data_IF_635186461740
#
_entry.id   IF_635186461740
#
_cell.length_a   1.000
_cell.length_b   1.000
_cell.length_c   1.000
_cell.angle_alpha   90.00
_cell.angle_beta   90.00
_cell.angle_gamma   90.00
#
_symmetry.space_group_name_H-M   'P 1'
#
loop_
_entity.id
_entity.type
_entity.pdbx_description
1 polymer ?
#
# COMPACT_ATOMS: atom_id res chain seq x y z
N UNK A 1 72.33 3.27 -5.59
CA UNK A 1 71.17 3.53 -5.13
C UNK A 1 70.05 4.04 -6.20
N UNK A 2 69.89 3.35 -6.82
CA UNK A 2 68.44 1.99 -6.53
C UNK A 2 67.41 2.94 -6.58
N UNK A 3 66.08 2.89 -6.99
CA UNK A 3 65.05 3.02 -6.88
C UNK A 3 64.13 3.86 -5.68
N UNK A 4 63.71 4.47 -5.40
CA UNK A 4 62.30 4.91 -5.43
C UNK A 4 62.03 6.61 -5.81
N UNK A 5 61.21 6.70 -6.24
CA UNK A 5 59.66 6.95 -6.27
C UNK A 5 59.13 7.10 -7.88
N UNK A 6 58.17 6.32 -7.86
CA UNK A 6 56.99 5.69 -8.28
C UNK A 6 56.12 6.87 -9.05
N UNK A 7 55.75 6.33 -10.07
CA UNK A 7 54.49 6.12 -10.70
C UNK A 7 53.77 7.37 -10.80
N UNK A 8 53.57 8.55 -11.31
CA UNK A 8 52.83 9.16 -11.54
C UNK A 8 52.47 9.64 -12.91
N UNK A 9 52.26 8.18 -14.21
CA UNK A 9 51.53 8.72 -15.17
C UNK A 9 50.12 8.28 -14.91
N UNK A 10 49.33 9.64 -14.52
CA UNK A 10 47.85 9.62 -13.73
C UNK A 10 47.03 9.33 -15.23
N UNK A 11 47.12 7.59 -16.02
CA UNK A 11 46.48 7.42 -16.36
C UNK A 11 44.55 7.29 -16.06
N UNK A 12 44.23 8.24 -15.91
CA UNK A 12 42.55 8.49 -16.19
C UNK A 12 42.31 8.29 -17.29
N UNK A 13 41.81 6.27 -16.87
CA UNK A 13 40.89 6.05 -18.01
C UNK A 13 39.76 6.55 -17.46
N UNK A 14 39.35 7.36 -17.76
CA UNK A 14 37.89 8.21 -17.92
C UNK A 14 37.12 7.17 -19.27
N UNK A 15 36.78 5.87 -18.47
CA UNK A 15 35.64 5.05 -18.94
C UNK A 15 34.55 5.60 -18.58
N UNK A 16 33.96 6.62 -19.35
CA UNK A 16 32.63 7.46 -19.29
C UNK A 16 32.04 5.56 -19.58
N UNK A 17 30.41 5.63 -18.59
CA UNK A 17 29.38 4.75 -18.62
C UNK A 17 29.29 4.37 -19.83
N UNK A 18 29.11 3.19 -20.18
CA UNK A 18 28.64 2.64 -21.69
C UNK A 18 27.64 3.25 -21.98
N UNK A 19 27.12 3.31 -23.60
CA UNK A 19 25.60 4.09 -23.67
C UNK A 19 25.08 2.90 -23.10
N UNK A 20 25.52 1.52 -23.01
CA UNK A 20 24.31 1.14 -22.91
C UNK A 20 23.53 0.83 -21.30
N UNK A 21 24.69 1.52 -20.43
CA UNK A 21 24.12 1.91 -19.00
C UNK A 21 23.58 3.34 -19.02
N UNK A 22 24.12 4.47 -20.15
CA UNK A 22 23.43 5.54 -19.91
C UNK A 22 21.82 4.75 -20.51
N UNK A 23 21.29 4.29 -21.28
CA UNK A 23 20.08 3.80 -22.54
C UNK A 23 19.26 2.97 -20.91
N UNK A 24 19.54 2.42 -19.82
CA UNK A 24 19.03 1.11 -18.96
C UNK A 24 19.08 2.82 -17.86
N UNK A 25 19.96 3.44 -17.44
CA UNK A 25 19.80 4.12 -16.57
C UNK A 25 18.36 5.72 -17.13
N UNK A 26 18.59 5.96 -18.67
CA UNK A 26 17.49 6.68 -19.28
C UNK A 26 16.21 5.92 -19.29
N UNK A 27 15.88 4.91 -19.52
CA UNK A 27 14.98 4.03 -19.56
C UNK A 27 14.04 3.74 -18.15
N UNK A 28 15.15 3.33 -17.11
CA UNK A 28 14.39 3.62 -16.05
C UNK A 28 13.99 5.28 -15.32
N UNK A 29 14.76 6.23 -15.78
CA UNK A 29 14.47 7.46 -15.65
C UNK A 29 13.34 7.90 -16.64
N UNK A 30 12.59 7.47 -17.66
CA UNK A 30 11.77 7.52 -18.62
C UNK A 30 10.39 6.87 -17.71
N UNK A 31 10.83 5.63 -17.43
CA UNK A 31 9.59 4.85 -16.51
C UNK A 31 9.00 5.33 -15.17
N UNK A 32 10.09 6.65 -14.70
CA UNK A 32 10.10 7.28 -13.39
C UNK A 32 9.40 8.40 -13.77
N UNK A 33 9.56 9.32 -15.11
CA UNK A 33 8.81 10.11 -15.74
C UNK A 33 7.76 9.62 -16.17
N UNK A 34 6.87 9.07 -16.66
CA UNK A 34 5.57 8.55 -16.83
C UNK A 34 4.71 7.86 -15.43
N UNK A 35 5.17 8.84 -14.46
CA UNK A 35 4.10 8.80 -13.38
C UNK A 35 2.58 8.81 -13.49
N UNK A 36 2.05 8.15 -14.37
CA UNK A 36 0.65 8.12 -14.86
C UNK A 36 0.36 6.30 -15.06
N UNK A 37 1.45 5.53 -14.48
CA UNK A 37 0.71 3.76 -14.38
C UNK A 37 -0.32 3.78 -13.38
N UNK A 38 0.16 4.51 -12.31
CA UNK A 38 -1.26 4.43 -11.51
C UNK A 38 -2.13 5.74 -11.18
N UNK A 39 -3.15 6.35 -12.13
CA UNK A 39 -4.26 6.85 -12.18
C UNK A 39 -4.57 6.53 -10.59
N UNK A 40 -4.43 7.55 -9.80
CA UNK A 40 -4.86 7.24 -8.26
C UNK A 40 -6.62 6.90 -8.47
N UNK A 41 -7.10 5.82 -8.42
CA UNK A 41 -8.76 5.74 -7.64
C UNK A 41 -9.19 6.06 -6.68
N UNK A 42 -9.58 7.14 -7.13
CA UNK A 42 -10.24 8.24 -6.24
C UNK A 42 -10.72 7.10 -5.30
N UNK A 43 -10.47 7.68 -3.57
CA UNK A 43 -10.55 6.83 -2.69
C UNK A 43 -11.43 7.03 -1.33
N UNK A 44 -11.68 6.67 -0.53
CA UNK A 44 -12.42 7.56 0.17
C UNK A 44 -12.54 6.32 1.73
N UNK A 45 -13.75 6.91 2.57
CA UNK A 45 -13.60 5.97 3.85
C UNK A 45 -15.30 5.75 3.88
N UNK A 46 -15.48 4.08 3.92
CA UNK A 46 -16.62 3.26 4.79
C UNK A 46 -16.86 3.44 6.31
N UNK A 47 -17.69 3.88 7.12
CA UNK A 47 -17.68 4.01 8.46
C UNK A 47 -19.19 3.42 8.59
N UNK A 48 -19.90 3.25 9.88
CA UNK A 48 -20.80 2.73 10.74
C UNK A 48 -20.97 1.84 11.48
N UNK A 49 -22.32 1.60 11.90
CA UNK A 49 -22.15 0.72 13.93
C UNK A 49 -22.79 -0.49 13.02
N UNK A 50 -21.95 -1.42 14.18
CA UNK A 50 -22.76 -3.23 13.71
C UNK A 50 -23.53 -3.26 15.15
N UNK A 51 -24.12 -4.03 15.28
CA UNK A 51 -25.27 -4.24 16.38
C UNK A 51 -25.86 -5.88 15.95
N UNK A 52 -26.29 -6.32 17.44
CA UNK A 52 -26.58 -7.97 17.40
C UNK A 52 -28.05 -7.58 17.88
N UNK A 53 -28.63 -8.20 17.46
CA UNK A 53 -29.95 -8.84 17.91
C UNK A 53 -30.21 -9.45 19.51
N UNK A 54 -30.31 -9.00 20.42
CA UNK A 54 -30.58 -9.56 21.96
C UNK A 54 -32.47 -10.15 21.86
N UNK A 55 -32.71 -11.28 22.81
CA UNK A 55 -34.04 -11.49 23.15
C UNK A 55 -35.26 -10.03 23.22
N UNK A 56 -34.47 -9.09 23.63
CA UNK A 56 -35.37 -8.05 24.31
C UNK A 56 -34.85 -6.72 23.58
N UNK A 57 -33.73 -6.31 22.97
CA UNK A 57 -33.41 -5.80 22.46
C UNK A 57 -32.09 -5.25 21.61
N UNK A 58 -31.60 -4.12 20.74
CA UNK A 58 -30.27 -4.33 19.89
C UNK A 58 -28.82 -3.84 21.17
N UNK A 59 -27.75 -4.71 21.26
CA UNK A 59 -26.67 -3.53 21.37
C UNK A 59 -25.94 -3.75 20.67
N UNK A 60 -24.68 -2.51 20.89
CA UNK A 60 -23.78 -2.35 19.98
C UNK A 60 -22.61 -3.97 19.94
N UNK A 61 -22.25 -4.42 18.63
CA UNK A 61 -21.30 -5.37 18.40
C UNK A 61 -19.79 -5.16 18.75
N UNK A 62 -18.88 -5.32 19.44
CA UNK A 62 -17.74 -5.20 19.79
C UNK A 62 -16.64 -5.99 18.88
N UNK A 63 -15.70 -5.61 18.46
CA UNK A 63 -14.62 -6.92 17.34
C UNK A 63 -15.65 -7.31 16.98
N UNK A 64 -16.23 -7.26 16.37
CA UNK A 64 -16.56 -7.76 14.66
C UNK A 64 -15.80 -7.69 13.72
N UNK A 65 -15.55 -8.40 12.85
CA UNK A 65 -14.09 -7.86 11.43
C UNK A 65 -15.41 -7.73 10.71
N UNK A 66 -14.95 -6.18 10.22
CA UNK A 66 -15.61 -5.66 8.73
C UNK A 66 -14.24 -5.89 8.07
N UNK A 67 -14.71 -6.35 6.26
CA UNK A 67 -14.14 -6.53 5.71
C UNK A 67 -14.61 -6.10 4.46
N UNK A 68 -14.28 -5.47 2.81
CA UNK A 68 -14.38 -5.52 1.75
C UNK A 68 -13.77 -6.42 0.84
N UNK A 69 -15.12 -7.04 0.13
CA UNK A 69 -14.63 -8.07 -0.60
C UNK A 69 -13.64 -8.25 -1.92
N UNK A 70 -12.68 -8.57 -1.98
CA UNK A 70 -11.66 -7.87 -2.89
C UNK A 70 -10.63 -7.01 -2.60
N UNK A 71 -10.83 -6.33 -1.38
CA UNK A 71 -9.58 -5.88 -0.53
C UNK A 71 -8.96 -6.06 0.68
N UNK A 72 -7.94 -5.74 0.97
CA UNK A 72 -7.14 -6.25 2.39
C UNK A 72 -7.60 -4.99 2.99
N UNK A 73 -8.17 -4.17 2.73
CA UNK A 73 -8.56 -3.43 3.94
C UNK A 73 -9.82 -4.00 4.94
N UNK A 74 -9.50 -4.06 6.24
CA UNK A 74 -10.66 -4.42 7.35
C UNK A 74 -10.58 -3.14 8.44
N UNK A 75 -11.37 -3.84 9.13
CA UNK A 75 -11.68 -3.08 10.68
C UNK A 75 -12.42 -4.02 11.47
N UNK A 76 -12.00 -3.86 13.06
CA UNK A 76 -13.10 -4.23 13.96
C UNK A 76 -13.60 -3.12 14.67
N UNK A 77 -14.76 -3.82 14.90
CA UNK A 77 -16.14 -2.90 15.51
C UNK A 77 -15.31 -2.49 17.18
N UNK A 78 -15.38 -1.24 17.38
CA UNK A 78 -15.37 -0.73 18.81
C UNK A 78 -16.56 -0.85 19.78
N UNK A 79 -16.42 -0.31 20.98
CA UNK A 79 -17.14 -0.84 22.37
C UNK A 79 -18.76 -0.39 21.92
N UNK A 80 -18.32 1.10 21.14
CA UNK A 80 -19.63 1.52 20.57
C UNK A 80 -20.27 0.90 19.14
N UNK A 81 -20.04 -0.46 19.13
CA UNK A 81 -19.95 -1.07 17.72
C UNK A 81 -19.78 -0.22 16.66
N UNK A 82 -18.87 0.75 16.22
CA UNK A 82 -18.61 1.77 15.52
C UNK A 82 -17.54 0.74 14.57
N UNK A 83 -17.06 1.42 13.04
CA UNK A 83 -15.84 1.04 12.71
C UNK A 83 -15.51 2.01 11.63
N UNK A 84 -14.70 2.06 10.58
CA UNK A 84 -14.06 2.79 10.14
C UNK A 84 -12.62 1.94 9.46
N UNK A 85 -13.07 2.23 8.11
CA UNK A 85 -12.45 1.42 6.65
C UNK A 85 -11.78 2.67 5.92
N UNK A 86 -10.77 3.15 5.69
CA UNK A 86 -10.43 4.53 4.68
C UNK A 86 -9.47 3.54 3.72
N UNK A 87 -8.90 4.42 2.73
CA UNK A 87 -8.51 4.00 1.46
C UNK A 87 -9.35 2.96 0.44
N UNK A 88 -10.63 3.06 0.85
CA UNK A 88 -11.66 2.07 0.06
C UNK A 88 -11.78 2.77 -1.40
N UNK A 89 -11.33 1.96 -2.40
CA UNK A 89 -11.29 2.50 -3.84
C UNK A 89 -12.81 2.28 -4.37
N UNK A 90 -13.10 3.89 -4.96
CA UNK A 90 -14.50 4.39 -5.43
C UNK A 90 -15.60 2.84 -6.41
N UNK A 91 -16.60 2.87 -6.20
CA UNK A 91 -16.97 2.40 -7.19
C UNK A 91 -17.96 1.29 -6.15
N UNK A 92 -19.08 0.16 -6.54
CA UNK A 92 -19.60 -0.23 -5.77
C UNK A 92 -18.99 -1.44 -4.96
N UNK A 93 -18.71 -1.66 -3.48
CA UNK A 93 -18.47 -2.71 -3.06
C UNK A 93 -19.31 -3.48 -1.87
N UNK A 94 -18.86 -4.83 -1.60
CA UNK A 94 -19.49 -5.74 -0.75
C UNK A 94 -18.53 -5.72 0.43
N UNK A 95 -19.58 -5.64 1.29
CA UNK A 95 -18.85 -5.32 3.04
C UNK A 95 -19.08 -6.91 3.69
N UNK A 96 -18.30 -7.65 3.75
CA UNK A 96 -18.06 -8.74 4.95
C UNK A 96 -18.25 -8.80 6.32
N UNK A 97 -19.27 -8.99 7.48
CA UNK A 97 -18.84 -8.87 8.80
C UNK A 97 -18.93 -10.23 9.21
N UNK A 98 -17.65 -10.72 9.92
CA UNK A 98 -17.79 -11.75 10.84
C UNK A 98 -17.39 -11.34 12.29
N UNK A 99 -17.92 -12.52 12.96
CA UNK A 99 -17.63 -12.70 14.31
C UNK A 99 -17.58 -13.63 14.86
N UNK A 100 -16.48 -14.55 15.41
CA UNK A 100 -16.37 -15.34 16.29
C UNK A 100 -17.90 -15.72 16.72
N UNK A 101 -18.70 -16.73 16.54
CA UNK A 101 -19.98 -17.52 17.12
C UNK A 101 -21.23 -16.44 16.43
N UNK A 102 -21.15 -15.81 15.73
CA UNK A 102 -21.91 -15.34 14.56
C UNK A 102 -21.90 -16.08 13.33
N UNK A 103 -23.01 -16.56 12.93
CA UNK A 103 -23.43 -16.63 11.55
C UNK A 103 -23.33 -16.06 10.11
N UNK A 104 -22.07 -15.66 9.79
CA UNK A 104 -22.78 -14.47 8.31
C UNK A 104 -23.49 -15.13 7.14
#
# INVERSE_FOLDING_TARGET
MLLLIKNLKKIKTDKGPSPVIFLILLSFLLLLLNGCLFSPFSKGSVEGYVYEETVIDTRPLEGALVSITGSPNTALTDAEGYFRIDEVAIGARTLTITKKEYIT
#
